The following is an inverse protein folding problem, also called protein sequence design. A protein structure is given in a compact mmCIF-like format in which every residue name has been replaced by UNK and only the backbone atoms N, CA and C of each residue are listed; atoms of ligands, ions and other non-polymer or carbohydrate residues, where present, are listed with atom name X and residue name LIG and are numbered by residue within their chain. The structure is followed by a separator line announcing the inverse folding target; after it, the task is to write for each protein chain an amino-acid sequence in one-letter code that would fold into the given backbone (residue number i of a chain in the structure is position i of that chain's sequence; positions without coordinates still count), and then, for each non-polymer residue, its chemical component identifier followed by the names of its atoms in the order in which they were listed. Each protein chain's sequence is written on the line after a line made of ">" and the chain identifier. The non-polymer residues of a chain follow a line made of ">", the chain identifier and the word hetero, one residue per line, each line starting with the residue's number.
data_IF_857862099389
#
_entry.id   IF_857862099389
#
_cell.length_a   1.000
_cell.length_b   1.000
_cell.length_c   1.000
_cell.angle_alpha   90.00
_cell.angle_beta   90.00
_cell.angle_gamma   90.00
#
_symmetry.space_group_name_H-M   'P 1'
#
loop_
_entity.id
_entity.type
_entity.pdbx_description
1 polymer ?
#
# COMPACT_ATOMS: atom_id res chain seq x y z
N UNK A 1 18.68 16.09 -11.99
CA UNK A 1 18.76 15.63 -10.35
C UNK A 1 19.88 14.44 -10.36
N UNK A 2 20.52 14.99 -9.64
CA UNK A 2 21.46 13.94 -8.93
C UNK A 2 20.58 12.62 -8.23
N UNK A 3 20.51 11.89 -8.97
CA UNK A 3 19.91 10.49 -8.16
C UNK A 3 20.66 10.02 -7.25
N UNK A 4 22.01 10.31 -6.69
CA UNK A 4 22.73 9.48 -5.81
C UNK A 4 22.82 10.35 -4.64
N UNK A 5 22.08 11.83 -4.47
CA UNK A 5 21.62 12.80 -3.50
C UNK A 5 20.55 12.26 -2.76
N UNK A 6 19.60 11.78 -3.60
CA UNK A 6 18.00 12.26 -3.27
C UNK A 6 17.41 11.12 -2.07
N UNK A 7 17.95 10.18 -2.52
CA UNK A 7 17.51 9.14 -1.23
C UNK A 7 18.18 9.34 0.19
N UNK A 8 19.57 9.73 0.46
CA UNK A 8 20.22 10.46 1.55
C UNK A 8 19.45 12.09 1.92
N UNK A 9 19.03 12.07 1.18
CA UNK A 9 18.41 13.86 1.76
C UNK A 9 16.84 13.35 2.10
N UNK A 10 16.21 12.23 1.25
CA UNK A 10 15.18 11.71 2.02
C UNK A 10 15.04 11.26 3.27
N UNK A 11 15.84 10.74 3.54
CA UNK A 11 16.28 10.04 5.09
C UNK A 11 16.57 10.72 6.09
N UNK A 12 17.73 11.81 5.68
CA UNK A 12 18.02 12.81 6.59
C UNK A 12 16.88 13.38 6.99
N UNK A 13 15.72 13.64 6.10
CA UNK A 13 14.77 14.81 6.52
C UNK A 13 13.30 13.80 7.16
N UNK A 14 13.61 12.49 7.09
CA UNK A 14 12.82 11.69 8.12
C UNK A 14 13.17 12.06 9.22
N UNK A 15 14.15 11.52 9.44
CA UNK A 15 14.79 11.28 10.63
C UNK A 15 15.36 12.76 11.84
N UNK A 16 14.65 13.51 10.75
CA UNK A 16 15.08 15.04 11.50
C UNK A 16 13.48 15.75 12.06
N UNK A 17 12.38 15.34 10.99
CA UNK A 17 11.06 15.75 11.12
C UNK A 17 10.29 15.58 12.30
N UNK A 18 9.81 16.36 13.34
CA UNK A 18 9.15 15.91 14.11
C UNK A 18 8.30 14.71 13.99
N UNK A 19 7.65 14.16 14.92
CA UNK A 19 6.82 13.22 14.49
C UNK A 19 5.35 13.50 15.32
N UNK A 20 4.86 14.74 14.97
CA UNK A 20 3.58 14.88 15.29
C UNK A 20 3.41 15.31 13.76
N UNK A 21 4.07 15.76 12.80
CA UNK A 21 3.97 15.41 11.38
C UNK A 21 3.72 14.45 10.41
N UNK A 22 2.57 13.48 11.07
CA UNK A 22 2.27 12.17 10.84
C UNK A 22 2.01 11.83 9.23
N UNK A 23 1.83 12.87 8.57
CA UNK A 23 1.39 12.73 6.96
C UNK A 23 2.51 13.01 6.28
N UNK A 24 3.17 13.92 6.53
CA UNK A 24 4.29 14.28 6.23
C UNK A 24 5.56 13.27 6.36
N UNK A 25 5.52 12.46 7.25
CA UNK A 25 6.33 10.84 7.79
C UNK A 25 5.92 9.61 7.04
N UNK A 26 4.96 9.98 6.81
CA UNK A 26 3.93 8.71 5.92
C UNK A 26 4.49 8.94 4.58
N UNK A 27 4.41 10.25 3.71
CA UNK A 27 4.36 10.42 2.38
C UNK A 27 6.44 10.34 1.94
N UNK A 28 6.98 10.81 3.10
CA UNK A 28 8.05 10.34 3.26
C UNK A 28 8.59 8.88 2.79
N UNK A 29 8.17 8.00 4.23
CA UNK A 29 8.24 7.12 4.09
C UNK A 29 8.01 5.92 2.90
N UNK A 30 6.99 6.08 1.90
CA UNK A 30 6.11 5.84 1.05
C UNK A 30 7.24 6.15 -0.52
N UNK A 31 8.13 7.34 -0.15
CA UNK A 31 8.62 7.36 -1.39
C UNK A 31 9.90 6.65 -1.12
N UNK A 32 10.64 6.69 0.08
CA UNK A 32 11.64 5.97 0.41
C UNK A 32 11.53 4.32 -0.09
N UNK A 33 10.70 4.31 0.61
CA UNK A 33 9.94 2.49 -0.08
C UNK A 33 9.79 2.20 -1.58
N UNK A 34 9.31 3.15 -2.43
CA UNK A 34 9.54 3.30 -4.12
C UNK A 34 10.95 3.28 -4.43
N UNK A 35 11.33 4.27 -3.71
CA UNK A 35 13.22 4.52 -4.49
C UNK A 35 13.83 2.62 -3.80
N UNK A 36 13.44 1.90 -2.84
CA UNK A 36 13.65 0.52 -2.43
C UNK A 36 13.31 -0.55 -3.83
N UNK A 37 11.82 0.20 -3.74
CA UNK A 37 10.71 -1.17 -4.38
C UNK A 37 10.95 -0.79 -6.32
N UNK A 38 11.88 0.43 -6.84
CA UNK A 38 11.29 0.66 -8.38
C UNK A 38 12.18 -0.07 -8.92
N UNK A 39 13.76 -0.74 -8.44
CA UNK A 39 14.44 -1.79 -8.74
C UNK A 39 13.47 -3.00 -9.06
N UNK A 40 12.27 -3.29 -8.10
CA UNK A 40 11.12 -4.55 -8.35
C UNK A 40 10.07 -3.98 -8.79
N UNK A 41 10.02 -2.51 -9.16
CA UNK A 41 8.62 -2.55 -10.08
C UNK A 41 8.64 -1.99 -11.53
N UNK A 42 9.56 -2.08 -12.64
CA UNK A 42 10.08 -2.65 -13.58
C UNK A 42 9.31 -3.82 -14.13
N UNK A 43 8.83 -4.95 -12.78
CA UNK A 43 7.88 -5.72 -13.38
C UNK A 43 6.44 -5.55 -13.23
N UNK A 44 5.63 -3.65 -13.16
CA UNK A 44 4.89 -3.67 -13.48
C UNK A 44 3.81 -4.16 -14.79
N UNK A 45 4.56 -4.71 -15.30
CA UNK A 45 3.59 -4.95 -16.68
C UNK A 45 4.09 -6.91 -16.74
N UNK A 46 4.49 -7.28 -16.44
CA UNK A 46 4.87 -8.78 -15.87
C UNK A 46 3.48 -9.66 -15.08
N UNK A 47 2.73 -8.67 -14.53
CA UNK A 47 1.46 -9.69 -13.95
C UNK A 47 0.02 -9.32 -14.60
N UNK A 48 0.08 -8.64 -15.64
CA UNK A 48 -1.19 -8.57 -16.21
C UNK A 48 -1.56 -10.35 -17.03
N UNK A 49 -1.17 -11.21 -16.76
CA UNK A 49 -1.09 -12.50 -17.69
C UNK A 49 -0.71 -13.54 -16.65
N UNK A 50 -1.92 -14.91 -16.91
CA UNK A 50 -1.94 -15.67 -16.10
C UNK A 50 -0.59 -16.53 -16.73
N UNK A 51 -0.10 -17.47 -16.39
CA UNK A 51 0.66 -18.54 -16.71
C UNK A 51 -0.47 -19.47 -16.28
N UNK A 52 -0.80 -20.23 -16.86
CA UNK A 52 -2.08 -21.37 -16.66
C UNK A 52 -1.19 -22.62 -16.83
N UNK A 53 0.08 -23.11 -17.64
CA UNK A 53 0.30 -24.12 -17.22
C UNK A 53 1.26 -24.36 -16.23
N UNK A 54 2.07 -23.58 -15.75
CA UNK A 54 2.95 -23.54 -14.34
C UNK A 54 2.30 -23.83 -12.62
N UNK A 55 0.77 -23.71 -12.72
CA UNK A 55 0.03 -23.64 -11.55
C UNK A 55 0.54 -23.09 -10.59
N UNK A 56 0.89 -22.25 -10.69
CA UNK A 56 1.14 -21.20 -9.34
C UNK A 56 0.20 -20.60 -8.32
N UNK A 57 0.16 -20.55 -7.38
CA UNK A 57 -0.38 -19.60 -6.58
C UNK A 57 -1.13 -18.85 -6.31
N UNK A 58 -2.25 -17.74 -6.82
CA UNK A 58 -2.64 -16.22 -7.58
C UNK A 58 -2.54 -15.85 -5.88
N UNK A 59 -2.82 -14.51 -5.94
CA UNK A 59 -3.52 -13.48 -4.65
C UNK A 59 -4.75 -12.48 -5.33
N UNK A 60 -5.31 -13.01 -5.08
CA UNK A 60 -6.91 -12.46 -5.58
C UNK A 60 -7.52 -11.59 -3.94
N UNK A 61 -7.92 -10.24 -4.16
CA UNK A 61 -8.18 -9.60 -3.47
C UNK A 61 -9.58 -8.61 -4.34
N UNK A 62 -10.53 -8.44 -3.25
CA UNK A 62 -11.48 -7.60 -3.49
C UNK A 62 -12.29 -6.75 -2.51
N UNK A 63 -12.34 -5.74 -2.75
CA UNK A 63 -12.89 -5.05 -1.95
C UNK A 63 -14.41 -4.34 -2.17
N UNK A 64 -15.29 -4.66 -1.12
CA UNK A 64 -16.85 -4.88 -1.17
C UNK A 64 -17.13 -2.97 -0.69
N UNK A 65 -18.06 -2.73 -0.70
CA UNK A 65 -18.54 -1.55 0.15
C UNK A 65 -19.33 -1.94 1.05
N UNK A 66 -19.75 -1.21 1.84
CA UNK A 66 -20.19 -1.84 3.52
C UNK A 66 -21.51 -0.55 3.56
N UNK A 67 -22.67 -0.84 2.74
CA UNK A 67 -23.81 0.37 2.88
C UNK A 67 -23.90 1.21 3.91
N UNK A 68 -22.74 1.69 4.99
CA UNK A 68 -23.01 2.53 6.30
C UNK A 68 -24.57 3.73 5.79
N UNK A 69 -24.15 3.90 5.10
CA UNK A 69 -25.25 5.26 4.71
C UNK A 69 -26.64 4.75 4.87
N UNK A 70 -26.84 4.45 4.29
CA UNK A 70 -28.06 3.50 4.29
C UNK A 70 -28.49 2.88 5.57
N UNK A 71 -27.57 1.67 6.19
CA UNK A 71 -28.13 1.09 7.23
C UNK A 71 -27.21 1.73 8.56
N UNK A 72 -26.84 3.21 9.25
CA UNK A 72 -25.83 4.03 10.00
C UNK A 72 -26.19 3.47 10.94
N UNK A 73 -27.03 2.44 11.69
CA UNK A 73 -27.44 2.07 13.34
C UNK A 73 -27.42 0.99 13.41
N UNK A 74 -26.57 -0.25 12.49
CA UNK A 74 -26.28 -1.38 12.22
C UNK A 74 -24.60 -1.36 12.36
N UNK A 75 -23.99 -2.10 13.28
CA UNK A 75 -22.17 -2.30 13.30
C UNK A 75 -21.97 -3.11 12.50
N UNK A 76 -21.23 -2.48 11.35
CA UNK A 76 -21.28 -3.78 10.24
C UNK A 76 -20.35 -4.77 10.95
N UNK A 77 -19.40 -4.68 11.94
CA UNK A 77 -18.17 -5.81 12.17
C UNK A 77 -19.35 -6.63 12.76
N UNK A 78 -20.26 -6.24 13.84
CA UNK A 78 -21.31 -7.57 14.46
C UNK A 78 -21.84 -8.13 13.48
N UNK A 79 -22.54 -7.85 12.69
CA UNK A 79 -23.26 -8.61 11.38
C UNK A 79 -22.34 -9.29 10.81
N UNK A 80 -21.40 -9.26 10.68
CA UNK A 80 -20.22 -10.27 10.00
C UNK A 80 -19.60 -11.06 10.24
N UNK A 81 -19.42 -10.94 12.13
CA UNK A 81 -19.08 -12.18 13.00
C UNK A 81 -19.69 -13.28 13.22
N UNK A 82 -20.82 -12.41 13.38
CA UNK A 82 -22.33 -13.57 13.53
C UNK A 82 -22.99 -14.37 12.48
N UNK A 83 -22.30 -14.33 10.76
CA UNK A 83 -22.85 -14.85 9.72
C UNK A 83 -22.37 -16.18 9.53
N UNK A 84 -22.31 -17.31 10.81
CA UNK A 84 -21.29 -18.60 10.99
C UNK A 84 -22.34 -19.53 11.63
#
# INVERSE_FOLDING_TARGET
>A
MDQDKYLPELMAEKDSLDPSFVHAMRLLAEEIEKYEGDELRKDGDVKKYLDVISNKNIKLSERVLIPVQQYPKVSPAHSLTWSH
#
